data_IF_306609019957
#
_entry.id   IF_306609019957
#
_cell.length_a   1.000
_cell.length_b   1.000
_cell.length_c   1.000
_cell.angle_alpha   90.00
_cell.angle_beta   90.00
_cell.angle_gamma   90.00
#
_symmetry.space_group_name_H-M   'P 1'
#
loop_
_entity.id
_entity.type
_entity.pdbx_description
1 polymer ?
#
# COMPACT_ATOMS: atom_id res chain seq x y z
N UNK A 1 -13.34 -6.55 9.44
CA UNK A 1 -12.94 -7.30 7.89
C UNK A 1 -11.22 -7.30 7.85
N UNK A 2 -10.52 -6.32 9.09
CA UNK A 2 -8.67 -6.06 8.94
C UNK A 2 -8.68 -5.71 10.33
N UNK A 3 -7.40 -6.19 10.38
CA UNK A 3 -6.80 -5.61 11.99
C UNK A 3 -5.54 -4.68 11.38
N UNK A 4 -5.80 -3.81 12.49
CA UNK A 4 -4.93 -2.29 12.40
C UNK A 4 -4.09 -2.44 13.54
N UNK A 5 -3.05 -1.82 12.95
CA UNK A 5 -2.00 -1.74 13.89
C UNK A 5 -0.92 -0.72 13.54
N UNK A 6 0.66 -0.20 14.08
CA UNK A 6 0.74 0.89 13.25
C UNK A 6 2.72 0.14 13.54
N UNK A 7 2.75 1.10 12.14
CA UNK A 7 4.46 0.72 12.16
C UNK A 7 4.90 1.70 11.91
N UNK A 8 6.05 2.39 12.71
CA UNK A 8 7.01 3.56 12.39
C UNK A 8 7.73 3.66 11.22
N UNK A 9 7.40 4.51 9.94
CA UNK A 9 8.20 5.02 8.82
C UNK A 9 9.43 5.51 8.93
N UNK A 10 10.09 5.16 8.54
CA UNK A 10 11.28 6.12 8.62
C UNK A 10 11.32 7.23 7.90
N UNK A 11 11.59 8.35 8.77
CA UNK A 11 11.91 9.92 7.53
C UNK A 11 12.59 9.64 6.58
N UNK A 12 11.79 9.91 5.10
CA UNK A 12 12.79 10.04 3.69
C UNK A 12 12.20 9.18 3.03
N UNK A 13 11.41 7.98 3.22
CA UNK A 13 10.54 7.31 2.91
C UNK A 13 9.88 7.17 1.93
N UNK A 14 9.22 8.38 2.05
CA UNK A 14 8.19 9.07 1.03
C UNK A 14 8.93 9.87 -0.15
N UNK A 15 9.82 10.26 0.05
CA UNK A 15 11.19 11.10 -1.21
C UNK A 15 11.37 10.08 -1.87
N UNK A 16 12.20 9.19 -0.96
CA UNK A 16 12.84 7.84 -2.03
C UNK A 16 11.65 6.73 -3.18
N UNK A 17 10.39 6.94 -2.45
CA UNK A 17 9.10 6.43 -3.29
C UNK A 17 9.11 6.98 -4.25
N UNK A 18 8.71 8.37 -4.36
CA UNK A 18 8.61 9.70 -5.19
C UNK A 18 9.83 9.59 -6.03
N UNK A 19 11.01 9.61 -5.82
CA UNK A 19 12.03 9.16 -6.34
C UNK A 19 11.88 8.04 -7.80
N UNK A 20 11.63 7.28 -6.66
CA UNK A 20 11.39 5.90 -7.87
C UNK A 20 10.52 6.02 -8.75
N UNK A 21 9.04 6.67 -8.57
CA UNK A 21 8.00 6.46 -9.66
C UNK A 21 8.34 7.46 -10.21
N UNK A 22 9.13 8.63 -9.86
CA UNK A 22 9.44 9.70 -11.50
C UNK A 22 10.58 9.03 -11.85
N UNK A 23 11.51 8.14 -11.91
CA UNK A 23 12.85 7.43 -12.47
C UNK A 23 12.07 6.28 -13.35
N UNK A 24 11.31 5.45 -13.07
CA UNK A 24 10.79 4.30 -13.09
C UNK A 24 9.66 4.24 -14.34
N UNK A 25 9.01 5.36 -14.20
CA UNK A 25 7.28 5.21 -14.51
C UNK A 25 7.48 6.14 -15.85
N UNK A 26 8.54 5.61 -16.90
CA UNK A 26 8.66 6.45 -18.00
C UNK A 26 7.38 6.13 -18.90
N UNK A 27 6.54 6.51 -19.29
CA UNK A 27 5.59 5.77 -20.14
C UNK A 27 3.97 5.73 -19.71
N UNK A 28 3.55 5.97 -18.23
CA UNK A 28 2.78 5.65 -17.62
C UNK A 28 1.71 6.77 -18.34
N UNK A 29 0.83 6.29 -19.06
CA UNK A 29 0.04 6.99 -19.99
C UNK A 29 -1.36 7.41 -19.28
N UNK A 30 -1.15 8.29 -19.25
CA UNK A 30 -2.63 9.28 -18.16
C UNK A 30 -3.98 8.03 -17.57
N UNK A 31 -3.44 7.28 -17.32
CA UNK A 31 -4.05 5.65 -17.00
C UNK A 31 -5.17 6.62 -15.76
N UNK A 32 -6.03 6.29 -15.03
CA UNK A 32 -6.65 6.42 -13.59
C UNK A 32 -5.79 5.50 -12.29
N UNK A 33 -5.21 4.95 -13.09
CA UNK A 33 -4.52 3.60 -12.09
C UNK A 33 -3.53 4.13 -11.47
N UNK A 34 -3.53 4.05 -9.86
CA UNK A 34 -2.28 3.87 -8.70
C UNK A 34 -1.07 3.30 -9.48
N UNK A 35 0.08 3.85 -9.73
CA UNK A 35 1.61 3.34 -9.95
C UNK A 35 1.95 1.89 -9.07
N UNK A 36 2.14 1.06 -9.17
CA UNK A 36 2.68 -0.13 -9.36
C UNK A 36 4.22 0.04 -9.43
N UNK A 37 5.03 -0.05 -7.70
CA UNK A 37 6.24 -0.63 -7.88
C UNK A 37 6.56 -1.93 -8.36
N UNK A 38 7.94 -2.44 -8.79
CA UNK A 38 8.48 -3.81 -8.82
C UNK A 38 8.29 -4.42 -7.92
N UNK A 39 7.07 -5.15 -7.98
CA UNK A 39 7.19 -6.99 -7.32
C UNK A 39 8.58 -7.45 -6.71
N UNK A 40 9.01 -7.23 -5.34
CA UNK A 40 9.94 -7.55 -4.84
C UNK A 40 9.93 -8.46 -3.67
N UNK A 41 10.90 -9.54 -3.65
CA UNK A 41 10.84 -10.73 -2.74
C UNK A 41 12.05 -10.09 -1.31
N UNK A 42 12.64 -9.16 -1.93
CA UNK A 42 13.62 -9.33 -0.95
C UNK A 42 13.47 -7.34 -0.93
N UNK A 43 14.73 -7.13 0.25
CA UNK A 43 14.27 -5.55 0.14
C UNK A 43 15.63 -4.90 -0.28
N UNK A 44 15.92 -4.76 -1.88
CA UNK A 44 16.99 -3.92 -1.96
C UNK A 44 17.47 -2.58 -1.59
N UNK A 45 16.53 -1.90 -0.63
CA UNK A 45 16.53 -0.44 -0.91
C UNK A 45 17.01 -0.34 0.91
N UNK A 46 18.50 0.08 0.96
CA UNK A 46 18.72 0.78 2.66
C UNK A 46 17.84 1.69 3.14
N UNK A 47 17.85 2.15 2.56
CA UNK A 47 16.77 3.61 3.30
C UNK A 47 15.35 3.18 3.48
N UNK A 48 15.45 1.55 3.11
CA UNK A 48 13.82 1.25 3.47
C UNK A 48 14.48 0.10 4.94
N UNK A 49 15.13 -0.27 5.29
CA UNK A 49 15.52 -1.51 6.19
C UNK A 49 14.90 -1.51 6.98
N UNK A 50 14.91 -0.37 7.95
CA UNK A 50 14.71 -0.63 9.00
C UNK A 50 13.04 -0.10 8.96
N UNK A 51 12.17 0.42 8.68
CA UNK A 51 10.90 0.17 8.35
C UNK A 51 10.33 -1.31 8.17
N UNK A 52 11.21 -1.43 6.71
CA UNK A 52 10.97 -3.45 6.48
C UNK A 52 10.59 -4.44 7.55
N UNK A 53 12.13 -3.88 8.38
CA UNK A 53 12.46 -4.92 9.56
C UNK A 53 10.86 -4.94 10.39
N UNK A 54 10.35 -3.94 11.00
CA UNK A 54 9.40 -3.54 11.44
C UNK A 54 7.92 -3.91 10.91
N UNK A 55 7.62 -3.96 10.09
CA UNK A 55 6.85 -5.14 9.32
C UNK A 55 6.99 -6.02 9.64
N UNK A 56 8.28 -6.81 9.22
CA UNK A 56 8.31 -8.43 9.44
C UNK A 56 8.13 -9.09 10.57
N UNK A 57 8.36 -7.90 11.67
CA UNK A 57 7.84 -7.90 13.01
C UNK A 57 6.80 -8.09 13.09
N UNK A 58 5.64 -7.28 12.53
CA UNK A 58 4.20 -7.08 13.02
C UNK A 58 3.38 -7.92 12.25
N UNK A 59 4.25 -8.79 11.02
CA UNK A 59 2.96 -9.72 11.00
C UNK A 59 3.87 -11.18 10.97
N UNK A 60 4.36 -11.36 12.41
CA UNK A 60 5.01 -12.40 12.90
C UNK A 60 5.25 -13.41 12.21
N UNK A 61 4.89 -14.33 12.54
CA UNK A 61 5.34 -16.03 11.63
C UNK A 61 4.93 -15.89 10.56
N UNK A 62 4.10 -15.10 9.94
CA UNK A 62 3.86 -15.00 8.27
C UNK A 62 4.84 -14.68 7.23
N UNK A 63 5.10 -15.22 6.63
CA UNK A 63 6.39 -14.61 5.47
C UNK A 63 5.77 -13.81 4.19
N UNK A 64 6.78 -12.81 4.16
CA UNK A 64 6.55 -11.67 3.15
C UNK A 64 7.00 -12.70 1.50
N UNK A 65 5.88 -12.60 0.79
CA UNK A 65 6.64 -13.39 0.18
C UNK A 65 6.71 -12.27 -1.19
N UNK A 66 5.75 -11.79 -1.69
CA UNK A 66 5.89 -10.54 -2.61
C UNK A 66 5.47 -9.14 -1.75
N UNK A 67 6.01 -7.90 -2.32
CA UNK A 67 5.52 -6.59 -1.72
C UNK A 67 6.11 -5.34 -2.38
N UNK A 68 5.65 -4.25 -2.56
CA UNK A 68 5.53 -3.19 -3.66
C UNK A 68 5.27 -1.94 -3.57
N UNK A 69 5.47 -0.85 -3.74
CA UNK A 69 5.60 0.21 -3.39
C UNK A 69 4.38 0.80 -4.10
N UNK A 70 3.44 1.94 -4.04
CA UNK A 70 2.03 1.93 -4.20
C UNK A 70 2.52 3.76 -4.45
N UNK A 71 2.22 4.33 -5.39
CA UNK A 71 1.80 5.97 -5.62
C UNK A 71 0.59 6.23 -6.70
N UNK A 72 -0.24 7.25 -5.92
CA UNK A 72 -1.34 7.43 -6.35
C UNK A 72 -1.35 9.10 -6.32
N UNK A 73 -0.86 9.61 -7.67
CA UNK A 73 -1.18 10.68 -8.05
C UNK A 73 -2.79 11.39 -7.70
N UNK A 74 -2.92 12.75 -7.88
CA UNK A 74 -4.24 13.50 -7.73
C UNK A 74 -4.63 12.94 -8.76
N UNK A 75 -6.04 12.25 -8.23
CA UNK A 75 -7.30 11.66 -9.29
C UNK A 75 -7.41 10.26 -9.52
N UNK A 76 -5.86 9.26 -9.48
CA UNK A 76 -5.78 7.86 -9.24
C UNK A 76 -6.76 7.22 -8.28
N UNK A 77 -6.94 6.23 -8.43
CA UNK A 77 -7.89 4.88 -7.84
C UNK A 77 -7.18 3.73 -8.09
N UNK A 78 -7.86 3.03 -7.45
CA UNK A 78 -7.88 1.21 -7.33
C UNK A 78 -8.96 0.46 -7.37
N UNK A 79 -9.07 -0.23 -8.28
CA UNK A 79 -10.83 -0.26 -8.54
C UNK A 79 -10.45 -1.58 -7.74
N UNK A 80 -11.87 -2.57 -7.87
CA UNK A 80 -12.24 -3.93 -6.57
C UNK A 80 -11.56 -4.86 -7.24
N UNK A 81 -10.17 -5.73 -5.81
CA UNK A 81 -9.87 -6.46 -6.71
C UNK A 81 -9.76 -7.27 -5.48
N UNK A 82 -8.85 -8.36 -5.81
CA UNK A 82 -8.66 -9.03 -4.30
C UNK A 82 -7.28 -10.52 -5.15
N UNK A 83 -6.28 -11.03 -4.23
CA UNK A 83 -5.43 -11.46 -4.22
C UNK A 83 -5.39 -13.51 -4.35
N UNK A 84 -4.88 -13.39 -4.79
CA UNK A 84 -4.54 -15.17 -4.90
C UNK A 84 -3.34 -15.59 -5.71
N UNK A 85 -2.69 -16.49 -5.14
CA UNK A 85 -3.07 -17.87 -3.93
C UNK A 85 -2.62 -16.92 -2.38
N UNK A 86 -2.56 -16.24 -2.16
CA UNK A 86 -2.07 -15.59 -0.82
C UNK A 86 -2.97 -15.53 0.18
N UNK A 87 -2.73 -16.13 1.61
CA UNK A 87 -3.52 -16.13 2.91
C UNK A 87 -3.84 -15.02 3.22
N UNK A 88 -2.89 -14.14 3.09
CA UNK A 88 -3.64 -12.64 3.76
C UNK A 88 -2.46 -11.17 2.63
N UNK A 89 -3.19 -10.57 2.87
CA UNK A 89 -2.43 -9.18 2.46
C UNK A 89 -2.42 -7.68 3.88
N UNK A 90 -1.06 -7.11 3.32
CA UNK A 90 -1.14 -6.05 4.14
C UNK A 90 -1.12 -4.62 3.63
N UNK A 91 -0.94 -3.73 4.20
CA UNK A 91 -0.39 -2.66 3.93
C UNK A 91 0.13 -1.67 4.72
N UNK A 92 1.09 -0.55 4.37
CA UNK A 92 1.49 0.24 5.35
C UNK A 92 1.59 1.68 4.52
N UNK A 93 0.80 2.34 5.19
CA UNK A 93 0.86 4.24 4.85
C UNK A 93 1.77 4.50 4.69
N UNK A 94 2.51 5.07 4.29
CA UNK A 94 3.67 6.17 4.49
C UNK A 94 3.16 7.39 4.05
N UNK A 95 2.75 8.16 3.27
CA UNK A 95 2.25 9.07 2.93
C UNK A 95 0.69 9.43 2.81
N UNK A 96 -0.33 10.66 3.64
CA UNK A 96 -1.46 10.08 2.96
C UNK A 96 -2.33 11.72 3.36
N UNK A 97 -2.08 12.27 2.26
CA UNK A 97 -2.65 13.95 2.24
C UNK A 97 -3.93 14.00 2.69
N UNK A 98 -4.50 14.52 2.90
CA UNK A 98 -6.01 15.43 3.50
C UNK A 98 -6.61 14.67 2.07
N UNK A 99 -7.53 14.31 2.39
CA UNK A 99 -8.34 13.81 1.17
C UNK A 99 -8.08 13.12 0.11
N UNK A 100 -6.88 12.39 0.32
CA UNK A 100 -6.55 11.50 -0.61
C UNK A 100 -7.23 9.92 -0.81
N UNK A 101 -8.28 9.64 -0.47
CA UNK A 101 -8.85 8.86 -0.21
C UNK A 101 -8.91 7.73 1.16
N UNK A 102 -9.60 6.54 1.01
CA UNK A 102 -9.40 5.42 2.02
C UNK A 102 -9.39 4.00 1.10
N UNK A 103 -9.27 2.89 1.80
CA UNK A 103 -9.37 1.62 1.35
C UNK A 103 -10.72 1.14 1.85
N UNK A 104 -11.84 0.85 0.34
CA UNK A 104 -12.53 -0.05 0.56
C UNK A 104 -13.11 -1.48 0.38
N UNK A 105 -13.69 -1.81 1.52
CA UNK A 105 -13.88 -3.46 1.50
C UNK A 105 -14.87 -3.86 1.54
N UNK A 106 -14.64 -5.00 0.93
CA UNK A 106 -16.59 -5.35 0.41
C UNK A 106 -16.36 -6.57 0.99
N UNK A 107 -17.68 -7.26 1.94
CA UNK A 107 -17.85 -8.86 1.97
C UNK A 107 -19.75 -8.85 1.50
N UNK A 108 -19.95 -9.61 0.52
CA UNK A 108 -21.39 -9.69 0.24
C UNK A 108 -22.10 -8.06 0.43
N UNK A 109 -22.99 -7.71 1.35
CA UNK A 109 -23.36 -6.65 1.02
C UNK A 109 -23.07 -5.78 2.08
N UNK A 110 -21.98 -5.92 2.98
CA UNK A 110 -21.51 -5.79 3.94
C UNK A 110 -20.34 -5.14 3.15
N UNK A 111 -20.21 -2.97 3.60
CA UNK A 111 -18.86 -2.24 3.03
C UNK A 111 -18.01 -1.58 4.08
N UNK A 112 -17.18 -1.68 4.59
CA UNK A 112 -16.21 -1.07 5.36
C UNK A 112 -15.10 0.12 4.43
N UNK A 113 -15.16 0.85 5.04
CA UNK A 113 -13.77 2.04 4.42
C UNK A 113 -13.23 2.31 5.48
N UNK A 114 -11.63 2.08 5.62
CA UNK A 114 -10.69 2.52 6.70
C UNK A 114 -10.29 3.99 5.80
N UNK A 115 -10.06 5.00 6.38
CA UNK A 115 -9.19 6.29 6.53
C UNK A 115 -8.12 6.03 7.49
N UNK A 116 -6.80 6.09 6.13
CA UNK A 116 -5.59 5.84 7.17
C UNK A 116 -4.87 7.13 7.80
N UNK A 117 -4.01 6.41 8.60
CA UNK A 117 -3.05 8.52 8.92
C UNK A 117 -1.63 7.46 8.19
N UNK A 118 -0.53 8.33 8.31
CA UNK A 118 0.79 7.41 8.18
C UNK A 118 1.03 7.15 9.46
N UNK A 119 2.44 6.03 8.95
CA UNK A 119 2.18 4.13 9.98
C UNK A 119 1.00 3.56 10.36
N UNK A 120 -0.18 3.83 9.79
CA UNK A 120 -1.18 2.86 9.78
C UNK A 120 -0.82 1.32 8.86
N UNK A 121 -0.86 0.25 9.85
CA UNK A 121 -0.64 -0.67 9.06
C UNK A 121 -1.75 -1.76 8.81
N UNK A 122 -2.41 -1.96 8.21
CA UNK A 122 -3.74 -3.48 8.50
C UNK A 122 -2.93 -4.78 7.71
N UNK A 123 -3.69 -5.56 8.39
CA UNK A 123 -4.04 -6.55 7.51
C UNK A 123 -5.32 -7.40 7.38
N UNK A 124 -5.60 -8.19 6.39
CA UNK A 124 -6.99 -7.92 6.05
C UNK A 124 -6.53 -9.95 5.14
N UNK A 125 -7.55 -10.33 4.76
CA UNK A 125 -7.60 -11.59 4.23
C UNK A 125 -7.62 -11.21 2.67
N UNK A 126 -6.56 -12.24 1.77
CA UNK A 126 -6.53 -11.76 0.30
C UNK A 126 -7.20 -12.11 -0.49
N UNK A 127 -8.56 -12.83 -0.42
CA UNK A 127 -9.51 -12.75 -1.16
C UNK A 127 -10.75 -11.95 -1.03
N UNK A 128 -10.69 -11.02 0.34
CA UNK A 128 -11.18 -10.14 0.39
C UNK A 128 -11.35 -8.92 -0.22
N UNK A 129 -12.27 -8.31 -1.00
CA UNK A 129 -12.65 -7.64 -1.95
C UNK A 129 -12.12 -6.25 -1.32
N UNK A 130 -11.43 -5.45 -2.29
CA UNK A 130 -11.22 -4.02 -1.47
C UNK A 130 -10.62 -3.59 -2.84
N UNK A 131 -10.83 -1.95 -2.81
CA UNK A 131 -10.28 -0.73 -3.52
C UNK A 131 -10.09 0.30 -3.07
N UNK A 132 -9.06 1.25 -3.82
CA UNK A 132 -8.81 2.56 -3.42
C UNK A 132 -9.39 3.50 -3.57
N UNK A 133 -10.24 4.32 -2.97
CA UNK A 133 -11.10 5.33 -3.67
C UNK A 133 -9.94 6.37 -3.87
N UNK A 134 -10.57 7.10 -4.80
CA UNK A 134 -9.84 8.35 -5.51
C UNK A 134 -8.80 9.22 -4.85
N UNK A 135 -7.59 9.44 -5.20
CA UNK A 135 -6.92 10.95 -4.59
C UNK A 135 -7.67 12.05 -5.22
N UNK A 136 -8.34 12.69 -3.85
CA UNK A 136 -8.58 14.34 -4.45
C UNK A 136 -7.83 15.07 -4.05
N UNK A 137 -6.70 14.69 -3.34
CA UNK A 137 -5.60 15.60 -2.56
C UNK A 137 -4.16 16.44 -4.09
N UNK A 138 -4.15 17.02 -3.48
CA UNK A 138 -3.19 17.59 -4.49
C UNK A 138 -1.35 17.11 -4.63
N UNK A 139 -1.59 16.18 -3.95
CA UNK A 139 0.07 15.73 -3.73
C UNK A 139 -0.20 13.59 -3.96
N UNK A 140 0.44 13.13 -3.68
CA UNK A 140 0.73 11.70 -3.89
C UNK A 140 0.10 10.86 -2.40
N UNK A 141 -0.32 10.35 -2.63
CA UNK A 141 -0.82 8.99 -1.99
C UNK A 141 -0.08 7.94 -1.47
N UNK A 142 1.31 7.81 -1.52
CA UNK A 142 2.14 6.55 -0.77
C UNK A 142 1.58 5.19 0.01
N UNK A 143 1.62 4.00 -0.43
CA UNK A 143 1.45 2.97 0.47
C UNK A 143 2.30 1.96 0.13
N UNK A 144 3.28 1.03 1.13
CA UNK A 144 3.34 -0.24 0.35
C UNK A 144 2.53 -1.80 0.62
N UNK A 145 2.31 -2.38 -0.33
CA UNK A 145 1.70 -3.39 -0.09
C UNK A 145 2.38 -4.87 0.08
N UNK A 146 2.05 -5.52 0.56
CA UNK A 146 2.27 -6.96 0.71
C UNK A 146 1.61 -8.06 0.80
N UNK A 147 1.91 -9.17 0.01
CA UNK A 147 1.25 -10.66 0.11
C UNK A 147 2.14 -11.51 0.94
N UNK A 148 0.86 -12.25 2.25
CA UNK A 148 1.89 -13.42 3.07
C UNK A 148 1.69 -14.30 2.90
N UNK A 149 2.26 -14.99 3.38
CA UNK A 149 2.24 -16.72 3.36
C UNK A 149 2.57 -17.47 4.86
#
# INVERSE_FOLDING_TARGET
MFTQSRVDVDPGVAAEVVKLFKELDHGRGGALGTWHGKRMRHNPYEWFNSTFARVQAAVGNQRIDQWWFNCGEPGDEYRWHAHHPYTQSAVLYVQVPENSGGIEFRRYEEYQVFNPTIGDFIIFPSNLAHRVQPNKSADYRISVAFNLK
#
